data_IF_252988252537
#
_entry.id   IF_252988252537
#
_cell.length_a   1.000
_cell.length_b   1.000
_cell.length_c   1.000
_cell.angle_alpha   90.00
_cell.angle_beta   90.00
_cell.angle_gamma   90.00
#
_symmetry.space_group_name_H-M   'P 1'
#
loop_
_entity.id
_entity.type
_entity.pdbx_description
1 polymer ?
#
# COMPACT_ATOMS: atom_id res chain seq x y z
N UNK A 1 -34.56 23.14 0.12
CA UNK A 1 -33.53 22.81 -1.09
C UNK A 1 -33.98 21.63 -1.78
N UNK A 2 -33.79 21.66 -3.11
CA UNK A 2 -34.76 20.74 -3.74
C UNK A 2 -33.48 19.04 -3.85
N UNK A 3 -33.65 18.49 -4.13
CA UNK A 3 -33.05 17.41 -4.36
C UNK A 3 -31.99 16.99 -5.49
N UNK A 4 -32.15 18.00 -6.61
CA UNK A 4 -30.80 18.40 -6.89
C UNK A 4 -29.98 18.86 -6.70
N UNK A 5 -29.58 20.14 -5.81
CA UNK A 5 -29.06 21.31 -5.21
C UNK A 5 -28.32 20.46 -3.71
N UNK A 6 -29.16 19.67 -3.20
CA UNK A 6 -28.58 18.53 -2.42
C UNK A 6 -27.73 17.40 -3.05
N UNK A 7 -27.90 17.01 -3.99
CA UNK A 7 -27.07 15.69 -4.86
C UNK A 7 -25.63 16.76 -4.89
N UNK A 8 -25.65 17.92 -5.30
CA UNK A 8 -24.38 18.90 -5.87
C UNK A 8 -23.72 18.93 -4.72
N UNK A 9 -24.22 19.39 -3.29
CA UNK A 9 -24.03 19.22 -1.76
C UNK A 9 -23.08 18.04 -1.62
N UNK A 10 -23.69 16.88 -1.89
CA UNK A 10 -22.97 15.51 -1.66
C UNK A 10 -22.04 15.53 -2.48
N UNK A 11 -21.86 15.93 -4.04
CA UNK A 11 -20.96 15.36 -4.88
C UNK A 11 -19.66 16.23 -4.19
N UNK A 12 -20.17 17.82 -3.85
CA UNK A 12 -18.90 18.78 -3.98
C UNK A 12 -17.80 17.93 -2.09
N UNK A 13 -18.76 17.52 -1.15
CA UNK A 13 -18.41 17.32 -0.03
C UNK A 13 -17.32 15.54 -0.22
N UNK A 14 -17.94 15.07 -1.13
CA UNK A 14 -17.21 13.94 -1.12
C UNK A 14 -16.05 14.00 -2.66
N UNK A 15 -16.36 15.04 -2.93
CA UNK A 15 -14.53 15.55 -3.30
C UNK A 15 -13.48 16.42 -2.72
N UNK A 16 -12.42 16.84 -3.51
CA UNK A 16 -11.17 17.01 -2.88
C UNK A 16 -11.81 18.63 -2.43
N UNK A 17 -11.43 19.16 -1.05
CA UNK A 17 -11.46 20.19 -0.53
C UNK A 17 -9.99 21.10 -1.62
N UNK A 18 -10.80 22.58 -1.65
CA UNK A 18 -9.77 23.70 -1.96
C UNK A 18 -8.27 23.39 -1.70
N UNK A 19 -7.56 23.99 -3.01
CA UNK A 19 -5.95 24.46 -2.44
C UNK A 19 -5.86 25.34 -1.10
N UNK A 20 -5.15 24.20 -0.07
CA UNK A 20 -4.78 24.82 0.76
C UNK A 20 -5.93 24.42 2.36
N UNK A 21 -6.11 23.84 2.18
CA UNK A 21 -7.55 23.36 3.03
C UNK A 21 -7.30 21.57 3.14
N UNK A 22 -6.67 21.05 4.02
CA UNK A 22 -7.10 19.35 4.02
C UNK A 22 -8.03 18.60 4.39
N UNK A 23 -9.12 19.88 5.00
CA UNK A 23 -10.42 18.70 4.91
C UNK A 23 -11.59 20.14 4.84
N UNK A 24 -13.05 19.29 4.39
CA UNK A 24 -14.02 20.16 4.29
C UNK A 24 -14.81 20.70 5.79
N UNK A 25 -14.59 22.31 6.07
CA UNK A 25 -15.72 22.65 7.06
C UNK A 25 -16.82 22.74 6.48
N UNK A 26 -18.31 22.78 6.92
CA UNK A 26 -19.42 23.51 6.99
C UNK A 26 -19.32 24.47 6.44
N UNK A 27 -18.64 25.48 7.18
CA UNK A 27 -18.25 26.89 6.66
C UNK A 27 -17.82 26.91 5.16
N UNK A 28 -16.65 25.99 5.27
CA UNK A 28 -16.09 25.52 3.68
C UNK A 28 -16.81 25.12 3.02
N UNK A 29 -18.05 24.07 2.91
CA UNK A 29 -18.52 23.51 1.76
C UNK A 29 -19.45 24.80 1.27
N UNK A 30 -20.59 25.71 2.56
CA UNK A 30 -21.64 26.69 2.11
C UNK A 30 -20.79 27.76 1.66
N UNK A 31 -19.13 28.36 1.68
CA UNK A 31 -18.60 29.02 1.22
C UNK A 31 -18.31 28.44 -0.75
N UNK A 32 -17.57 27.24 -0.35
CA UNK A 32 -18.07 26.79 -1.85
C UNK A 32 -18.82 26.56 -2.83
N UNK A 33 -19.98 26.15 -2.14
CA UNK A 33 -21.18 26.01 -2.88
C UNK A 33 -21.92 27.53 -3.79
N UNK A 34 -21.48 28.23 -2.94
CA UNK A 34 -21.97 30.09 -3.28
C UNK A 34 -20.73 30.44 -4.29
N UNK A 35 -19.31 30.00 -4.28
CA UNK A 35 -18.05 30.26 -5.06
C UNK A 35 -18.78 29.44 -6.46
N UNK A 36 -19.11 28.29 -6.91
CA UNK A 36 -19.33 27.78 -7.86
C UNK A 36 -20.62 27.75 -8.60
N UNK A 37 -21.34 29.01 -7.81
CA UNK A 37 -22.71 29.27 -8.08
C UNK A 37 -24.18 28.38 -8.39
N UNK A 38 -24.02 27.68 -7.58
CA UNK A 38 -24.91 26.56 -7.36
C UNK A 38 -26.28 26.97 -6.29
N UNK A 39 -26.10 28.36 -6.02
CA UNK A 39 -26.84 29.04 -5.05
C UNK A 39 -26.26 30.52 -4.38
N UNK A 40 -27.08 31.58 -4.81
CA UNK A 40 -26.72 32.98 -4.16
C UNK A 40 -26.40 33.19 -2.89
N UNK A 41 -26.99 32.49 -2.10
CA UNK A 41 -27.01 31.94 -0.14
C UNK A 41 -27.17 31.30 0.07
N UNK A 42 -26.17 30.57 1.02
CA UNK A 42 -27.07 29.59 2.11
C UNK A 42 -26.18 29.18 3.37
N UNK A 43 -26.99 28.98 4.15
CA UNK A 43 -26.97 28.88 5.76
C UNK A 43 -26.07 27.32 6.02
N UNK A 44 -25.02 27.68 6.38
CA UNK A 44 -23.69 26.62 6.72
C UNK A 44 -24.68 26.23 8.12
N UNK A 45 -25.76 26.12 8.80
CA UNK A 45 -26.99 25.34 9.18
C UNK A 45 -27.49 24.21 8.16
N UNK A 46 -28.16 25.14 7.12
CA UNK A 46 -28.75 24.43 6.27
C UNK A 46 -27.77 23.14 5.73
N UNK A 47 -26.43 23.26 5.49
CA UNK A 47 -25.20 22.40 5.05
C UNK A 47 -25.04 21.28 5.91
N UNK A 48 -24.96 21.91 7.46
CA UNK A 48 -24.62 20.78 8.58
C UNK A 48 -25.94 19.64 8.43
N UNK A 49 -27.44 20.40 8.15
CA UNK A 49 -28.25 19.21 8.32
C UNK A 49 -28.62 18.07 7.17
N UNK A 50 -27.78 18.80 5.99
CA UNK A 50 -27.73 18.19 4.89
C UNK A 50 -26.64 16.66 4.91
N UNK A 51 -25.46 17.59 5.51
CA UNK A 51 -24.34 16.81 6.00
C UNK A 51 -24.81 15.44 7.03
N UNK A 52 -25.63 15.94 7.84
CA UNK A 52 -25.59 15.06 9.22
C UNK A 52 -26.81 13.97 8.15
N UNK A 53 -27.87 14.25 7.69
CA UNK A 53 -28.88 13.80 7.75
C UNK A 53 -28.62 12.29 6.26
N UNK A 54 -27.12 12.44 5.52
CA UNK A 54 -26.64 11.71 4.71
C UNK A 54 -25.57 11.26 5.53
N UNK A 55 -25.35 11.34 6.67
CA UNK A 55 -24.42 10.68 7.38
C UNK A 55 -23.29 10.75 6.85
N UNK A 56 -22.54 12.29 6.10
CA UNK A 56 -21.43 12.41 5.21
C UNK A 56 -20.81 13.43 6.77
N UNK A 57 -19.75 12.47 7.24
CA UNK A 57 -18.74 12.80 8.10
C UNK A 57 -16.98 13.40 7.10
N UNK A 58 -16.93 14.25 6.49
CA UNK A 58 -16.11 14.91 5.55
C UNK A 58 -14.53 14.89 6.77
N UNK A 59 -14.78 14.51 8.01
CA UNK A 59 -13.82 14.82 8.40
C UNK A 59 -13.02 13.38 9.02
N UNK A 60 -13.98 12.44 9.02
CA UNK A 60 -13.55 10.92 9.05
C UNK A 60 -13.04 10.39 8.11
N UNK A 61 -11.29 9.70 8.73
CA UNK A 61 -10.81 9.29 7.46
C UNK A 61 -10.57 7.74 8.55
N UNK A 62 -10.51 6.89 7.43
CA UNK A 62 -9.74 5.50 7.99
C UNK A 62 -8.47 5.12 7.84
N UNK A 63 -7.86 4.82 8.52
CA UNK A 63 -6.10 4.75 8.66
C UNK A 63 -5.61 3.58 8.77
N UNK A 64 -4.27 2.92 8.49
CA UNK A 64 -3.33 1.90 9.01
C UNK A 64 -3.17 2.59 10.44
N UNK A 65 -3.67 1.89 11.57
CA UNK A 65 -3.04 2.30 13.10
C UNK A 65 -3.45 0.68 13.71
N UNK A 66 -2.08 0.50 14.44
CA UNK A 66 -1.91 -0.18 15.27
C UNK A 66 -2.91 -0.18 16.75
N UNK A 67 -3.97 -0.91 16.61
CA UNK A 67 -5.13 -1.37 17.52
C UNK A 67 -4.42 -0.07 18.81
N UNK A 68 -5.19 0.67 19.71
CA UNK A 68 -4.98 1.32 20.77
C UNK A 68 -5.36 0.19 22.15
N UNK A 69 -6.29 -0.48 21.69
CA UNK A 69 -7.09 -1.38 22.23
C UNK A 69 -6.36 -3.08 21.49
N UNK A 70 -6.30 -3.71 22.38
CA UNK A 70 -5.83 -5.54 22.17
C UNK A 70 -6.58 -6.24 21.03
N UNK A 71 -6.54 -5.98 19.77
CA UNK A 71 -7.38 -6.81 19.08
C UNK A 71 -6.67 -8.32 19.42
N UNK A 72 -7.61 -9.54 19.39
CA UNK A 72 -7.18 -10.66 19.74
C UNK A 72 -6.19 -11.19 18.57
N UNK A 73 -6.70 -11.20 17.42
CA UNK A 73 -6.36 -11.63 16.06
C UNK A 73 -4.56 -10.48 16.02
N UNK A 74 -4.85 -9.52 16.12
CA UNK A 74 -3.38 -8.66 16.14
C UNK A 74 -2.38 -9.06 16.85
N UNK A 75 -2.50 -9.67 17.81
CA UNK A 75 -2.07 -10.04 19.03
C UNK A 75 -1.85 -11.61 18.60
N UNK A 76 -2.00 -12.35 18.21
CA UNK A 76 -2.42 -13.63 17.69
C UNK A 76 -1.01 -13.64 16.74
N UNK A 77 -1.33 -12.60 15.35
CA UNK A 77 -0.41 -12.63 14.44
C UNK A 77 1.06 -11.98 14.82
N UNK A 78 0.84 -11.45 15.80
CA UNK A 78 2.10 -10.58 16.14
C UNK A 78 3.09 -11.68 16.76
N UNK A 79 2.47 -12.57 18.07
CA UNK A 79 3.05 -13.70 18.78
C UNK A 79 3.78 -14.15 17.83
N UNK A 80 2.81 -14.58 16.40
CA UNK A 80 3.22 -16.23 15.52
C UNK A 80 4.61 -15.29 15.03
N UNK A 81 4.55 -14.14 14.49
CA UNK A 81 5.15 -13.46 13.35
C UNK A 81 6.39 -13.23 14.57
N UNK A 82 6.97 -12.74 15.78
CA UNK A 82 7.72 -12.68 16.70
C UNK A 82 8.45 -13.87 17.13
N UNK A 83 7.47 -14.93 16.93
CA UNK A 83 8.42 -16.43 17.60
C UNK A 83 9.13 -17.07 16.22
N UNK A 84 8.71 -16.53 15.01
CA UNK A 84 8.78 -16.80 13.89
C UNK A 84 10.84 -16.17 14.05
N UNK A 85 11.05 -14.82 14.45
CA UNK A 85 11.76 -14.17 14.44
C UNK A 85 12.83 -14.76 15.64
N UNK A 86 12.42 -14.74 16.78
CA UNK A 86 13.41 -15.51 17.95
C UNK A 86 14.13 -16.93 17.02
N UNK A 87 13.29 -17.46 16.12
CA UNK A 87 13.98 -18.86 16.11
C UNK A 87 15.86 -18.76 15.40
N UNK A 88 16.67 -19.79 16.18
CA UNK A 88 17.65 -19.87 15.65
C UNK A 88 18.10 -19.94 14.32
N UNK A 89 19.06 -19.42 13.78
CA UNK A 89 19.52 -19.46 11.99
C UNK A 89 19.50 -20.96 11.66
N UNK A 90 18.61 -21.98 10.96
CA UNK A 90 18.82 -23.33 10.05
C UNK A 90 18.55 -22.50 8.20
N UNK A 91 20.35 -23.42 7.65
CA UNK A 91 20.07 -23.21 6.60
C UNK A 91 18.94 -23.95 5.63
N UNK A 92 18.38 -25.40 6.54
CA UNK A 92 17.56 -26.13 5.71
C UNK A 92 15.73 -24.95 6.11
N UNK A 93 15.82 -24.38 6.93
CA UNK A 93 15.02 -23.87 7.28
C UNK A 93 15.10 -21.96 7.05
N UNK A 94 15.03 -21.73 6.35
CA UNK A 94 15.69 -20.18 6.09
C UNK A 94 14.14 -19.12 5.90
N UNK A 95 14.67 -17.83 7.31
CA UNK A 95 13.21 -17.09 7.79
C UNK A 95 13.87 -15.98 6.20
N UNK A 96 12.77 -16.06 5.19
CA UNK A 96 12.82 -14.93 4.67
C UNK A 96 11.26 -14.24 4.88
N UNK A 97 11.68 -12.62 4.42
CA UNK A 97 10.60 -12.11 4.80
C UNK A 97 10.38 -11.15 3.44
N UNK A 98 9.34 -11.40 2.84
CA UNK A 98 9.08 -10.70 1.34
C UNK A 98 8.16 -9.13 1.47
N UNK A 99 8.60 -8.55 0.79
CA UNK A 99 8.02 -7.03 0.35
C UNK A 99 8.30 -6.92 -1.06
N UNK A 100 7.52 -5.61 -1.24
CA UNK A 100 6.65 -5.15 -2.79
C UNK A 100 7.34 -3.95 -2.61
N UNK A 101 7.85 -3.29 -3.53
CA UNK A 101 7.70 -1.79 -3.53
C UNK A 101 7.12 -1.17 -5.06
N UNK A 102 6.50 -0.37 -5.71
CA UNK A 102 6.37 0.67 -6.54
C UNK A 102 7.14 1.52 -6.50
N UNK A 103 8.24 1.69 -7.64
CA UNK A 103 8.92 2.80 -8.30
C UNK A 103 8.34 3.53 -9.61
N UNK A 104 8.51 5.09 -8.99
CA UNK A 104 8.38 5.11 -10.44
C UNK A 104 9.68 5.66 -11.49
N UNK A 105 9.69 5.50 -12.74
CA UNK A 105 10.68 5.42 -13.42
C UNK A 105 10.63 6.84 -13.92
N UNK A 106 11.74 7.56 -13.63
CA UNK A 106 12.36 9.14 -13.69
C UNK A 106 13.40 9.03 -14.79
N UNK A 107 13.11 9.99 -15.82
CA UNK A 107 14.24 10.36 -16.53
C UNK A 107 14.33 12.14 -16.36
N UNK A 108 15.75 12.46 -16.79
CA UNK A 108 16.13 13.80 -16.93
C UNK A 108 15.35 14.15 -18.29
N UNK A 109 15.29 15.20 -17.92
CA UNK A 109 14.78 16.57 -19.38
C UNK A 109 15.50 16.96 -20.20
N UNK A 110 16.71 17.17 -19.49
CA UNK A 110 18.17 17.31 -20.41
C UNK A 110 19.78 17.10 -19.44
N UNK A 111 20.28 16.94 -20.36
CA UNK A 111 21.89 16.47 -20.06
C UNK A 111 22.17 16.96 -18.50
N UNK A 112 22.67 16.57 -17.67
CA UNK A 112 23.42 17.08 -16.54
C UNK A 112 24.61 18.32 -16.72
N UNK A 113 24.87 19.17 -16.64
CA UNK A 113 26.40 19.40 -16.45
C UNK A 113 27.69 19.25 -15.50
N UNK A 114 27.83 19.02 -16.39
CA UNK A 114 29.68 18.18 -15.72
C UNK A 114 30.10 18.98 -14.75
N UNK A 115 30.67 18.57 -13.63
CA UNK A 115 31.40 19.06 -12.47
C UNK A 115 32.65 19.59 -12.70
N UNK A 116 32.73 20.83 -12.45
CA UNK A 116 34.39 21.54 -12.59
C UNK A 116 34.44 22.45 -11.70
N UNK A 117 36.16 22.27 -11.02
CA UNK A 117 36.86 22.91 -10.37
C UNK A 117 36.07 24.10 -9.20
N UNK A 118 35.20 24.25 -8.72
CA UNK A 118 34.90 25.91 -8.11
C UNK A 118 33.06 25.46 -8.24
N UNK A 119 33.06 24.34 -8.89
CA UNK A 119 31.08 24.14 -9.73
C UNK A 119 30.76 22.80 -9.27
N UNK A 120 29.66 22.63 -8.79
CA UNK A 120 28.93 21.08 -8.60
C UNK A 120 28.25 20.58 -9.68
N UNK A 121 28.51 19.28 -10.27
CA UNK A 121 27.31 19.15 -10.91
C UNK A 121 25.74 19.75 -10.74
N UNK A 122 25.11 19.99 -12.04
CA UNK A 122 24.24 20.75 -11.77
C UNK A 122 23.08 20.04 -12.75
N UNK A 123 21.83 19.54 -12.42
CA UNK A 123 20.94 18.78 -12.78
C UNK A 123 19.95 19.52 -12.73
N UNK A 124 18.52 19.39 -13.89
CA UNK A 124 17.53 19.95 -13.88
C UNK A 124 16.98 19.15 -12.94
N UNK A 125 15.96 20.35 -12.42
CA UNK A 125 14.98 20.04 -11.30
C UNK A 125 13.42 19.27 -12.14
N UNK A 126 13.18 19.44 -13.39
CA UNK A 126 12.29 19.17 -14.77
C UNK A 126 12.58 17.63 -14.87
N UNK A 127 11.92 16.68 -14.16
CA UNK A 127 11.66 15.53 -14.87
C UNK A 127 10.63 14.95 -15.52
N UNK A 128 11.03 13.70 -16.61
CA UNK A 128 9.85 13.21 -17.48
C UNK A 128 9.70 11.98 -16.51
N UNK A 129 8.83 11.40 -16.78
CA UNK A 129 7.62 10.38 -15.89
C UNK A 129 7.86 8.99 -17.01
N UNK A 130 8.73 8.14 -16.78
CA UNK A 130 8.65 7.33 -17.74
C UNK A 130 7.97 5.98 -17.35
N UNK A 131 6.95 5.96 -16.80
CA UNK A 131 6.02 4.89 -16.01
C UNK A 131 6.41 4.27 -14.76
N UNK A 132 6.09 3.05 -13.90
CA UNK A 132 6.07 2.98 -13.27
C UNK A 132 6.24 1.27 -13.43
N UNK A 133 7.76 0.50 -12.44
CA UNK A 133 7.84 -0.53 -12.21
C UNK A 133 7.55 -0.84 -10.59
N UNK A 134 7.28 -2.51 -10.58
CA UNK A 134 7.54 -3.40 -9.27
C UNK A 134 8.75 -3.80 -9.02
N UNK A 135 8.86 -3.55 -7.35
CA UNK A 135 10.00 -4.10 -6.98
C UNK A 135 9.99 -5.20 -6.42
N UNK A 136 10.45 -7.00 -6.41
CA UNK A 136 10.05 -7.70 -5.35
C UNK A 136 11.43 -7.84 -4.39
N UNK A 137 11.22 -7.76 -3.19
CA UNK A 137 12.61 -7.77 -1.98
C UNK A 137 12.12 -9.03 -1.40
N UNK A 138 12.78 -10.41 -1.23
CA UNK A 138 12.79 -11.10 -0.43
C UNK A 138 14.51 -11.02 0.25
N UNK A 139 14.32 -11.06 1.64
CA UNK A 139 15.15 -10.95 2.80
C UNK A 139 15.43 -11.70 3.71
N UNK A 140 16.47 -12.16 3.82
CA UNK A 140 16.75 -13.16 4.79
C UNK A 140 17.50 -12.20 6.11
N UNK A 141 16.70 -12.10 7.37
CA UNK A 141 17.50 -11.39 8.04
C UNK A 141 18.70 -11.76 8.96
N UNK A 142 18.80 -12.96 8.83
CA UNK A 142 19.69 -13.36 9.60
C UNK A 142 20.90 -13.26 9.01
N UNK A 143 21.03 -13.73 7.76
CA UNK A 143 22.11 -13.50 7.14
C UNK A 143 22.52 -12.13 5.98
N UNK A 144 21.15 -11.58 6.11
CA UNK A 144 21.48 -10.36 5.31
C UNK A 144 21.13 -10.64 4.08
N UNK A 145 21.15 -11.95 3.16
CA UNK A 145 20.99 -12.30 2.00
C UNK A 145 20.04 -11.43 1.33
N UNK A 146 19.62 -11.00 -0.16
CA UNK A 146 18.80 -10.32 -0.54
C UNK A 146 18.54 -10.83 -1.84
N UNK A 147 17.19 -10.94 -2.50
CA UNK A 147 17.08 -11.60 -3.20
C UNK A 147 15.97 -9.96 -4.19
N UNK A 148 16.28 -9.81 -5.69
CA UNK A 148 15.29 -8.26 -5.86
C UNK A 148 14.88 -8.74 -7.29
N UNK A 149 13.56 -9.01 -7.75
CA UNK A 149 13.02 -8.84 -8.98
C UNK A 149 12.65 -7.43 -9.57
N UNK A 150 13.06 -6.53 -10.37
CA UNK A 150 12.31 -5.68 -10.89
C UNK A 150 11.05 -6.41 -11.94
N UNK A 151 9.70 -5.82 -12.29
CA UNK A 151 8.85 -6.40 -12.97
C UNK A 151 8.08 -5.07 -13.30
N UNK A 152 7.39 -5.15 -14.32
CA UNK A 152 6.35 -4.11 -15.26
C UNK A 152 5.19 -3.59 -14.54
N UNK A 153 4.64 -5.16 -13.24
CA UNK A 153 3.64 -4.91 -12.70
C UNK A 153 3.72 -5.93 -11.37
N UNK A 154 2.82 -5.69 -10.39
CA UNK A 154 2.62 -6.61 -9.66
C UNK A 154 0.95 -7.45 -10.02
N UNK A 155 1.31 -8.41 -9.91
CA UNK A 155 0.30 -9.49 -10.17
C UNK A 155 0.55 -10.61 -9.62
N UNK A 156 -1.18 -11.57 -9.55
CA UNK A 156 -0.79 -13.11 -9.01
C UNK A 156 0.57 -13.39 -9.34
N UNK A 157 0.33 -13.33 -10.59
CA UNK A 157 1.47 -13.86 -11.62
C UNK A 157 2.44 -13.91 -11.49
N UNK A 158 2.83 -12.45 -11.25
CA UNK A 158 4.55 -11.93 -11.08
C UNK A 158 4.77 -12.95 -9.49
N UNK A 159 3.49 -12.35 -8.79
CA UNK A 159 3.83 -12.71 -7.43
C UNK A 159 4.93 -14.52 -7.23
N UNK A 160 3.42 -14.93 -8.13
CA UNK A 160 3.92 -16.66 -8.37
C UNK A 160 5.27 -17.31 -9.11
N UNK A 161 5.40 -16.36 -9.80
CA UNK A 161 6.59 -16.48 -10.89
C UNK A 161 7.74 -15.82 -9.66
N UNK A 162 8.01 -14.68 -9.26
CA UNK A 162 8.81 -14.71 -7.93
C UNK A 162 9.31 -15.47 -7.24
N UNK A 163 7.93 -16.37 -6.75
CA UNK A 163 7.96 -17.21 -5.63
C UNK A 163 8.42 -18.64 -5.91
N UNK A 164 8.45 -19.16 -7.65
CA UNK A 164 9.00 -20.00 -8.18
C UNK A 164 10.91 -20.06 -7.89
N UNK A 165 11.28 -18.95 -8.70
CA UNK A 165 12.69 -18.53 -8.49
C UNK A 165 12.90 -18.48 -7.28
N UNK A 166 12.04 -17.81 -6.19
CA UNK A 166 12.70 -18.27 -5.20
C UNK A 166 12.92 -19.43 -4.57
N UNK A 167 11.88 -20.27 -4.65
CA UNK A 167 12.25 -21.42 -4.26
C UNK A 167 13.20 -22.22 -4.94
N UNK A 168 13.28 -22.35 -6.46
CA UNK A 168 14.06 -23.44 -7.42
C UNK A 168 15.55 -22.78 -6.97
N UNK A 169 15.77 -21.67 -7.35
CA UNK A 169 17.02 -20.97 -7.65
C UNK A 169 17.55 -20.69 -6.16
N UNK A 170 16.75 -20.22 -5.70
CA UNK A 170 17.72 -19.22 -4.57
C UNK A 170 17.56 -19.95 -3.45
N UNK A 171 17.01 -20.81 -3.10
CA UNK A 171 16.49 -21.83 -1.76
C UNK A 171 16.39 -23.27 -2.06
N UNK A 172 17.23 -23.65 -3.09
CA UNK A 172 16.86 -24.93 -3.92
C UNK A 172 17.09 -26.11 -2.63
N UNK A 173 18.08 -25.80 -2.18
CA UNK A 173 18.79 -26.82 -0.85
C UNK A 173 17.70 -26.93 0.19
N UNK A 174 16.41 -26.09 0.41
CA UNK A 174 16.18 -25.62 1.79
C UNK A 174 14.62 -26.89 1.71
N UNK A 175 15.02 -27.55 3.15
CA UNK A 175 13.59 -28.21 3.56
C UNK A 175 12.29 -27.56 2.68
N UNK A 176 12.02 -26.32 3.30
CA UNK A 176 11.22 -25.61 3.71
C UNK A 176 11.35 -24.39 4.00
N UNK A 177 10.84 -22.97 3.41
CA UNK A 177 11.06 -21.67 3.59
C UNK A 177 10.15 -21.23 4.71
N UNK A 178 10.85 -20.74 5.66
CA UNK A 178 9.80 -19.85 6.98
C UNK A 178 9.56 -18.47 6.09
N UNK A 179 8.80 -17.88 5.41
CA UNK A 179 7.84 -16.89 4.56
C UNK A 179 7.06 -16.01 5.58
N UNK A 180 7.27 -14.66 5.95
CA UNK A 180 6.73 -13.63 6.50
C UNK A 180 6.59 -12.78 5.72
N UNK A 181 5.24 -12.14 5.14
CA UNK A 181 4.71 -11.23 4.47
C UNK A 181 3.53 -10.98 4.73
N UNK A 182 3.24 -9.97 4.16
CA UNK A 182 1.84 -8.91 4.54
C UNK A 182 0.55 -9.68 4.05
N UNK A 183 -0.48 -9.46 4.51
CA UNK A 183 -2.28 -9.68 4.01
C UNK A 183 -2.23 -9.31 2.81
N UNK A 184 -1.59 -9.40 1.57
CA UNK A 184 -2.06 -8.88 0.26
C UNK A 184 -3.14 -10.40 0.06
N UNK A 185 -3.84 -9.70 -1.30
CA UNK A 185 -5.04 -10.75 -1.30
C UNK A 185 -4.00 -11.74 -2.71
N UNK A 186 -3.09 -11.31 -3.08
CA UNK A 186 -1.76 -12.15 -4.25
C UNK A 186 -1.44 -12.96 -3.36
N UNK A 187 -0.90 -12.67 -2.08
CA UNK A 187 0.09 -13.62 -0.99
C UNK A 187 -0.48 -15.24 -0.32
N UNK A 188 -1.29 -15.86 -1.61
CA UNK A 188 -1.85 -16.90 -0.97
C UNK A 188 -1.07 -17.67 -1.78
N UNK A 189 -1.17 -19.37 -1.30
CA UNK A 189 -0.88 -20.54 -2.45
C UNK A 189 -1.46 -20.76 -3.32
N UNK A 190 -2.70 -20.62 -3.41
CA UNK A 190 -3.75 -20.57 -4.22
C UNK A 190 -3.47 -19.87 -5.74
N UNK A 191 -2.70 -18.59 -5.68
CA UNK A 191 -1.63 -18.10 -6.72
C UNK A 191 -0.81 -18.94 -7.12
N UNK A 192 -0.27 -19.92 -6.62
CA UNK A 192 0.19 -21.07 -7.27
C UNK A 192 -0.60 -21.50 -8.80
N UNK A 193 -1.52 -21.89 -7.64
CA UNK A 193 -2.98 -22.29 -8.59
C UNK A 193 -3.71 -21.59 -9.97
N UNK A 194 -3.49 -20.71 -9.76
CA UNK A 194 -3.46 -19.37 -11.19
C UNK A 194 -3.28 -19.79 -12.34
N UNK A 195 -1.48 -20.38 -11.77
CA UNK A 195 -0.50 -19.69 -12.72
C UNK A 195 0.58 -21.19 -13.65
N UNK A 196 0.45 -22.04 -12.47
CA UNK A 196 0.98 -23.02 -12.80
C UNK A 196 -0.03 -24.38 -12.80
N UNK A 197 0.25 -25.81 -13.10
CA UNK A 197 0.08 -26.71 -13.24
C UNK A 197 -0.48 -27.24 -11.90
N UNK A 198 -1.49 -28.37 -11.18
CA UNK A 198 -2.06 -28.27 -9.80
C UNK A 198 -0.87 -29.21 -9.22
N UNK A 199 0.13 -30.16 -10.19
CA UNK A 199 1.27 -30.98 -9.10
C UNK A 199 2.07 -29.71 -9.13
N UNK A 200 2.46 -28.66 -9.97
CA UNK A 200 3.42 -27.86 -9.81
C UNK A 200 3.19 -26.61 -8.85
N UNK A 201 2.01 -26.20 -8.56
CA UNK A 201 1.32 -25.79 -7.15
C UNK A 201 1.22 -26.11 -6.16
N UNK A 202 1.47 -27.16 -6.37
CA UNK A 202 1.40 -27.91 -4.65
C UNK A 202 2.63 -28.19 -4.49
N UNK A 203 3.37 -28.66 -5.11
CA UNK A 203 4.71 -28.71 -4.89
C UNK A 203 5.70 -27.73 -4.67
N UNK A 204 5.29 -26.51 -4.85
CA UNK A 204 5.51 -25.14 -4.62
C UNK A 204 4.98 -24.70 -2.81
N UNK A 205 3.95 -24.97 -3.06
CA UNK A 205 3.14 -24.81 -1.47
C UNK A 205 3.93 -25.29 -0.65
N UNK A 206 3.92 -26.48 -0.56
CA UNK A 206 5.17 -27.70 0.31
C UNK A 206 6.22 -27.03 0.95
N UNK A 207 6.76 -25.86 -0.20
CA UNK A 207 7.89 -25.72 0.27
C UNK A 207 7.95 -24.23 0.95
N UNK A 208 6.54 -24.22 1.69
CA UNK A 208 6.36 -22.97 2.15
C UNK A 208 5.90 -22.85 3.66
N UNK A 209 6.55 -22.43 4.55
CA UNK A 209 5.54 -22.36 5.91
C UNK A 209 5.41 -20.69 5.76
N UNK A 210 4.27 -20.14 5.71
CA UNK A 210 3.56 -18.78 5.61
C UNK A 210 3.25 -18.48 7.03
N UNK A 211 3.59 -17.11 7.36
CA UNK A 211 3.20 -16.31 8.34
C UNK A 211 2.99 -15.15 7.88
N UNK A 212 2.07 -14.27 8.46
CA UNK A 212 1.59 -13.10 8.28
C UNK A 212 1.47 -11.96 8.68
N UNK A 213 2.15 -10.64 8.96
CA UNK A 213 2.01 -10.18 9.01
C UNK A 213 0.99 -9.05 9.17
N UNK A 214 -0.36 -9.34 9.69
CA UNK A 214 -1.86 -8.45 9.67
C UNK A 214 -1.59 -7.43 10.47
N UNK A 215 -2.33 -6.24 9.81
CA UNK A 215 -2.61 -4.98 10.29
C UNK A 215 -3.58 -4.65 10.31
N UNK A 216 -4.33 -4.67 11.02
CA UNK A 216 -5.75 -3.96 11.37
C UNK A 216 -6.34 -2.83 11.07
N UNK A 217 -7.63 -3.08 9.88
CA UNK A 217 -8.40 -1.01 9.52
C UNK A 217 -8.58 -0.68 10.47
N UNK A 218 -8.72 0.77 11.18
CA UNK A 218 -9.43 1.32 11.66
C UNK A 218 -9.89 2.71 11.50
N UNK A 219 -10.86 3.22 11.27
CA UNK A 219 -11.52 4.51 11.38
C UNK A 219 -11.02 5.11 12.49
N UNK A 220 -10.12 6.88 12.41
CA UNK A 220 -10.12 7.60 12.90
C UNK A 220 -10.42 8.92 13.00
N UNK A 221 -11.37 8.74 13.92
CA UNK A 221 -12.21 10.41 13.92
C UNK A 221 -11.07 11.03 14.63
N UNK A 222 -10.36 12.00 14.05
CA UNK A 222 -9.81 13.53 14.33
C UNK A 222 -10.79 14.39 14.98
N UNK A 223 -10.86 14.66 15.78
CA UNK A 223 -11.64 15.78 16.52
C UNK A 223 -11.11 17.10 16.31
#
# INVERSE_FOLDING_TARGET
MNGHLEAHLIALCCGKPPAGQERWSVRLLAHSFIQLCYVDQISHKTVWMIVKSNQLKPWLKEQWCIPPKVNAEFVYHMEDVLEVYTRPHNPCFPQVCLDEASSCLLADTREPLPLKPGEPKREDAEYKREGTCSLFLACEPLTGKRVVQVRARRTKADWALFMRDLIDIHYAQAEKIVLVLDTLNTHTPSSFYEVFDPAEAWRLSQKLEVHYARHPWKLVEYG
#
